data_IF_424416711187
#
_entry.id   IF_424416711187
#
_cell.length_a   1.000
_cell.length_b   1.000
_cell.length_c   1.000
_cell.angle_alpha   90.00
_cell.angle_beta   90.00
_cell.angle_gamma   90.00
#
_symmetry.space_group_name_H-M   'P 1'
#
loop_
_entity.id
_entity.type
_entity.pdbx_description
1 polymer ?
#
# COMPACT_ATOMS: atom_id res chain seq x y z
N UNK A 1 11.29 -15.33 12.24
CA UNK A 1 11.52 -14.14 11.93
C UNK A 1 12.36 -13.68 10.92
N UNK A 2 12.63 -13.24 9.63
CA UNK A 2 13.78 -12.83 9.04
C UNK A 2 13.73 -10.98 9.10
N UNK A 3 14.92 -10.93 9.31
CA UNK A 3 15.26 -9.68 9.32
C UNK A 3 15.63 -9.15 7.40
N UNK A 4 14.90 -8.19 7.65
CA UNK A 4 15.35 -7.07 6.16
C UNK A 4 16.28 -6.57 6.02
N UNK A 5 17.34 -6.96 4.97
CA UNK A 5 18.01 -5.88 4.63
C UNK A 5 18.29 -5.49 3.86
N UNK A 6 18.28 -4.18 2.93
CA UNK A 6 17.89 -3.91 2.10
C UNK A 6 19.14 -2.40 1.31
N UNK A 7 20.04 -3.62 1.14
CA UNK A 7 21.39 -2.75 0.65
C UNK A 7 21.22 -2.44 -1.06
N UNK A 8 21.82 -1.63 -1.40
CA UNK A 8 21.52 -0.65 -2.73
C UNK A 8 21.64 -1.94 -3.77
N UNK A 9 22.29 -3.18 -3.76
CA UNK A 9 22.00 -3.92 -4.86
C UNK A 9 20.90 -4.99 -4.90
N UNK A 10 20.19 -4.94 -3.58
CA UNK A 10 19.19 -5.36 -3.49
C UNK A 10 17.74 -4.73 -4.17
N UNK A 11 18.53 -3.37 -3.64
CA UNK A 11 16.89 -2.31 -4.00
C UNK A 11 16.95 -2.00 -5.26
N UNK A 12 18.29 -2.04 -6.19
CA UNK A 12 18.06 -2.00 -7.25
C UNK A 12 17.79 -3.59 -8.29
N UNK A 13 17.84 -4.59 -7.59
CA UNK A 13 16.98 -5.61 -8.11
C UNK A 13 15.77 -5.19 -8.36
N UNK A 14 15.06 -5.23 -7.27
CA UNK A 14 13.23 -4.77 -6.88
C UNK A 14 12.94 -3.94 -7.63
N UNK A 15 13.45 -2.83 -8.00
CA UNK A 15 13.50 -2.08 -9.21
C UNK A 15 13.59 -2.43 -10.14
N UNK A 16 14.40 -3.48 -10.75
CA UNK A 16 14.05 -3.65 -12.12
C UNK A 16 13.48 -5.49 -12.26
N UNK A 17 12.27 -5.66 -11.12
CA UNK A 17 11.33 -6.58 -10.90
C UNK A 17 10.09 -5.89 -11.31
N UNK A 18 10.31 -4.50 -10.60
CA UNK A 18 9.45 -3.56 -11.46
C UNK A 18 9.37 -3.11 -12.44
N UNK A 19 10.12 -3.19 -13.37
CA UNK A 19 10.08 -2.73 -14.76
C UNK A 19 10.55 -3.89 -15.35
N UNK A 20 10.09 -5.06 -15.26
CA UNK A 20 10.13 -6.57 -15.94
C UNK A 20 11.41 -7.03 -16.69
N UNK A 21 12.62 -6.23 -15.61
CA UNK A 21 13.67 -6.82 -16.48
C UNK A 21 14.60 -7.78 -15.20
N UNK A 22 13.69 -8.18 -14.81
CA UNK A 22 14.17 -9.28 -13.67
C UNK A 22 13.54 -10.37 -12.91
N UNK A 23 13.95 -11.13 -12.31
CA UNK A 23 12.94 -11.45 -11.04
C UNK A 23 13.50 -11.45 -10.07
N UNK A 24 12.45 -11.85 -8.80
CA UNK A 24 12.76 -11.45 -7.45
C UNK A 24 13.70 -13.02 -7.16
N UNK A 25 13.21 -14.22 -7.65
CA UNK A 25 13.78 -15.55 -7.27
C UNK A 25 15.55 -16.04 -7.76
N UNK A 26 15.68 -15.18 -8.95
CA UNK A 26 17.52 -15.75 -9.47
C UNK A 26 18.42 -14.56 -8.57
N UNK A 27 19.63 -15.35 -8.70
CA UNK A 27 20.74 -14.78 -8.01
C UNK A 27 21.00 -15.05 -6.47
N UNK A 28 22.28 -14.82 -6.39
CA UNK A 28 22.71 -15.02 -4.74
C UNK A 28 22.69 -13.88 -3.96
N UNK A 29 22.12 -13.83 -2.72
CA UNK A 29 21.59 -12.89 -1.97
C UNK A 29 22.10 -13.14 -0.37
N UNK A 30 22.23 -12.63 0.52
CA UNK A 30 22.60 -12.59 1.47
C UNK A 30 20.97 -13.04 2.04
N UNK A 31 21.17 -13.80 3.63
CA UNK A 31 19.69 -14.03 4.28
C UNK A 31 19.01 -12.80 4.04
N UNK A 32 19.13 -11.54 4.76
CA UNK A 32 18.52 -10.74 5.01
C UNK A 32 18.22 -9.80 3.45
N UNK A 33 18.94 -9.67 2.12
CA UNK A 33 18.81 -9.65 1.23
C UNK A 33 17.54 -10.45 0.87
N UNK A 34 17.46 -11.66 0.74
CA UNK A 34 16.91 -12.35 0.37
C UNK A 34 15.23 -11.99 0.96
N UNK A 35 15.00 -12.14 2.41
CA UNK A 35 13.94 -11.50 3.47
C UNK A 35 13.79 -10.14 2.21
N UNK A 36 14.60 -9.31 1.77
CA UNK A 36 14.14 -7.73 1.25
C UNK A 36 13.07 -8.40 -0.02
N UNK A 37 13.93 -9.29 -0.91
CA UNK A 37 13.02 -9.60 -2.43
C UNK A 37 11.94 -10.28 -1.91
N UNK A 38 11.61 -11.20 -1.16
CA UNK A 38 10.44 -12.01 -0.32
C UNK A 38 9.20 -11.04 0.10
N UNK A 39 10.04 -9.79 0.93
CA UNK A 39 8.88 -8.99 1.43
C UNK A 39 8.08 -8.23 -0.05
N UNK A 40 9.34 -7.77 -1.09
CA UNK A 40 9.16 -6.42 -1.86
C UNK A 40 9.05 -7.32 -3.26
N UNK A 41 9.00 -8.09 -3.67
CA UNK A 41 9.03 -9.01 -4.97
C UNK A 41 7.62 -8.95 -5.05
N UNK A 42 6.49 -9.96 -4.49
CA UNK A 42 5.35 -9.81 -4.65
C UNK A 42 4.54 -8.08 -5.04
N UNK A 43 5.07 -7.57 -4.30
CA UNK A 43 4.78 -6.17 -4.65
C UNK A 43 5.23 -5.43 -5.73
N UNK A 44 6.65 -5.86 -6.40
CA UNK A 44 7.10 -5.32 -7.67
C UNK A 44 6.77 -6.18 -8.90
N UNK A 45 6.25 -7.57 -9.15
CA UNK A 45 6.60 -8.09 -10.14
C UNK A 45 5.14 -7.24 -10.82
N UNK A 46 5.64 -8.05 -12.38
CA UNK A 46 4.55 -7.21 -13.48
C UNK A 46 3.40 -8.83 -13.69
N UNK A 47 3.49 -10.13 -13.54
CA UNK A 47 2.92 -10.95 -14.43
C UNK A 47 1.84 -11.42 -13.74
N UNK A 48 1.10 -11.05 -12.59
CA UNK A 48 -0.01 -11.32 -12.44
C UNK A 48 -1.02 -10.14 -12.60
N UNK A 49 -0.44 -9.02 -13.23
CA UNK A 49 -1.38 -8.16 -13.24
C UNK A 49 -1.84 -6.79 -12.50
N UNK A 50 -2.52 -6.24 -12.34
CA UNK A 50 -2.59 -5.26 -11.44
C UNK A 50 -2.34 -5.65 -9.91
N UNK A 51 -2.20 -4.95 -9.23
CA UNK A 51 -1.80 -4.95 -7.55
C UNK A 51 -2.15 -4.30 -6.71
N UNK A 52 -3.57 -4.24 -5.62
CA UNK A 52 -4.10 -3.09 -5.00
C UNK A 52 -3.19 -3.76 -3.19
N UNK A 53 -2.85 -2.91 -2.88
CA UNK A 53 -1.93 -3.09 -1.51
C UNK A 53 -2.26 -2.20 -0.65
N UNK A 54 -2.45 -2.72 0.65
CA UNK A 54 -2.21 -1.60 1.89
C UNK A 54 -1.23 -1.85 2.77
N UNK A 55 -0.81 -0.09 3.24
CA UNK A 55 0.09 -0.56 4.28
C UNK A 55 -0.51 0.29 5.77
N UNK A 56 -0.22 -0.20 7.16
CA UNK A 56 -0.70 0.94 7.86
C UNK A 56 0.20 0.59 9.34
N UNK A 57 1.19 0.99 9.47
CA UNK A 57 1.73 1.91 10.76
C UNK A 57 1.34 1.75 12.14
N UNK A 58 1.36 1.27 12.84
CA UNK A 58 0.77 0.77 14.30
C UNK A 58 1.68 0.77 15.39
N UNK A 59 1.07 0.78 16.82
CA UNK A 59 1.68 0.83 17.64
C UNK A 59 1.47 -0.74 18.35
N UNK A 60 1.74 -1.14 19.00
CA UNK A 60 2.01 -2.62 19.88
C UNK A 60 0.34 -2.48 20.12
N UNK A 61 -0.53 -1.94 20.79
CA UNK A 61 -1.77 -1.56 20.98
C UNK A 61 -2.46 -1.60 20.25
N UNK A 62 -2.31 -1.43 19.17
CA UNK A 62 -3.06 -1.43 17.58
C UNK A 62 -3.58 0.24 17.33
N UNK A 63 -3.15 1.47 17.70
CA UNK A 63 -3.13 2.60 17.84
C UNK A 63 -2.47 2.92 16.33
N UNK A 64 -2.87 4.08 15.72
CA UNK A 64 -1.92 4.73 14.88
C UNK A 64 -2.31 6.25 14.95
N UNK A 65 -2.82 6.29 15.94
CA UNK A 65 -2.70 7.97 16.53
C UNK A 65 -2.64 7.93 18.39
N UNK A 66 -2.31 9.01 18.58
CA UNK A 66 -3.07 9.56 20.20
C UNK A 66 -4.05 9.77 20.20
N UNK A 67 -4.84 9.98 21.00
CA UNK A 67 -6.29 10.29 21.38
C UNK A 67 -6.09 12.06 20.82
N UNK A 68 -5.27 12.79 21.27
CA UNK A 68 -4.92 14.06 20.30
C UNK A 68 -5.09 14.38 18.93
N UNK A 69 -5.01 12.62 18.15
CA UNK A 69 -4.49 13.23 16.63
C UNK A 69 -3.34 13.08 16.09
N UNK A 70 -2.36 13.14 17.30
CA UNK A 70 -0.88 13.30 16.72
C UNK A 70 -0.38 11.14 16.06
N UNK A 71 -0.54 11.66 15.06
CA UNK A 71 0.74 10.45 14.51
C UNK A 71 1.93 10.27 13.87
N UNK A 72 2.23 11.69 14.35
CA UNK A 72 3.85 11.86 13.75
C UNK A 72 5.01 10.35 14.78
N UNK A 73 5.81 9.55 13.45
CA UNK A 73 6.57 9.01 14.25
C UNK A 73 6.43 7.81 14.76
N UNK A 74 5.59 7.31 14.40
CA UNK A 74 4.55 5.85 15.05
C UNK A 74 5.40 4.87 14.51
N UNK A 75 5.59 4.53 13.52
CA UNK A 75 7.23 3.76 12.98
C UNK A 75 8.27 4.09 13.11
N UNK A 76 9.18 3.43 13.37
CA UNK A 76 10.52 3.63 13.46
C UNK A 76 11.19 3.90 12.20
N UNK A 77 12.77 4.70 11.63
CA UNK A 77 13.70 4.89 10.48
C UNK A 77 13.31 4.03 9.50
N UNK A 78 13.29 2.80 9.97
CA UNK A 78 13.34 1.65 9.01
C UNK A 78 11.75 1.09 7.85
N UNK A 79 10.96 1.88 9.08
CA UNK A 79 9.49 1.42 8.94
C UNK A 79 8.95 2.81 8.11
N UNK A 80 9.72 3.89 8.24
CA UNK A 80 9.31 5.27 7.66
C UNK A 80 10.17 5.00 5.52
N UNK A 81 11.30 4.00 5.94
CA UNK A 81 11.94 3.68 4.79
C UNK A 81 11.46 2.71 3.95
N UNK A 82 10.50 1.70 4.63
CA UNK A 82 9.91 0.80 3.93
C UNK A 82 8.56 1.36 3.30
N UNK A 83 7.65 2.36 3.63
CA UNK A 83 7.13 3.09 3.20
C UNK A 83 7.06 3.72 1.68
N UNK A 84 8.37 4.53 1.96
CA UNK A 84 9.07 4.98 0.94
C UNK A 84 9.44 4.08 -0.13
N UNK A 85 9.65 2.69 -0.07
CA UNK A 85 9.96 1.96 -1.03
C UNK A 85 8.49 1.21 -1.29
N UNK A 86 7.50 1.20 -0.53
CA UNK A 86 6.40 1.05 -1.34
C UNK A 86 5.92 1.92 -1.98
N UNK A 87 6.23 3.27 -1.86
CA UNK A 87 5.34 4.08 -2.78
C UNK A 87 6.53 3.72 -3.88
N UNK A 88 7.45 3.95 -4.41
CA UNK A 88 8.60 3.45 -5.52
C UNK A 88 8.15 2.47 -6.26
N UNK A 89 7.31 1.74 -5.62
CA UNK A 89 6.76 0.14 -6.76
C UNK A 89 5.50 0.65 -7.09
N UNK A 90 4.81 1.58 -6.88
CA UNK A 90 3.32 1.39 -7.48
C UNK A 90 3.20 2.59 -7.85
N UNK A 91 2.27 2.41 -8.58
CA UNK A 91 1.69 3.56 -9.78
C UNK A 91 1.12 4.87 -9.35
N UNK A 92 0.43 4.42 -8.41
CA UNK A 92 -0.50 5.47 -7.34
C UNK A 92 -0.67 5.20 -5.64
N UNK A 93 -0.62 6.25 -4.93
CA UNK A 93 -1.04 5.96 -3.73
C UNK A 93 -2.29 6.91 -3.31
N UNK A 94 -2.98 5.90 -2.94
CA UNK A 94 -4.44 6.48 -2.62
C UNK A 94 -4.42 6.82 -0.80
N UNK A 95 -4.68 8.32 -0.77
CA UNK A 95 -5.65 8.11 0.91
C UNK A 95 -6.64 8.70 0.75
N UNK A 96 -7.33 8.92 2.23
CA UNK A 96 -8.40 9.72 2.19
C UNK A 96 -8.41 11.41 2.69
N UNK A 97 -9.13 11.93 2.22
CA UNK A 97 -9.10 13.45 2.63
C UNK A 97 -8.98 13.53 4.02
N UNK A 98 -9.21 13.00 4.85
CA UNK A 98 -9.01 13.24 6.29
C UNK A 98 -7.44 12.87 6.65
N UNK A 99 -6.75 12.01 6.15
CA UNK A 99 -5.22 12.16 6.57
C UNK A 99 -4.95 13.16 5.58
N UNK A 100 -5.15 13.53 4.39
CA UNK A 100 -4.64 14.88 3.89
C UNK A 100 -4.97 15.80 4.56
N UNK A 101 -5.51 16.07 5.11
CA UNK A 101 -6.24 17.24 5.71
C UNK A 101 -5.02 17.21 7.39
N UNK A 102 -5.35 16.46 7.62
CA UNK A 102 -4.80 16.67 9.35
C UNK A 102 -3.23 16.42 9.25
N UNK A 103 -2.89 15.33 8.15
CA UNK A 103 -1.00 14.37 8.53
C UNK A 103 -0.87 15.45 7.88
N UNK A 104 -1.03 15.90 6.41
CA UNK A 104 -0.77 17.26 5.45
C UNK A 104 0.78 16.58 4.61
N UNK A 105 0.59 14.68 4.00
CA UNK A 105 1.47 14.04 3.57
C UNK A 105 2.03 14.71 2.37
N UNK A 106 3.12 14.05 1.95
CA UNK A 106 3.57 15.00 0.40
C UNK A 106 3.59 13.58 -0.65
N UNK A 107 3.42 12.32 0.51
CA UNK A 107 3.47 11.44 -0.63
C UNK A 107 4.48 11.24 -1.80
N UNK A 108 5.84 11.51 -1.32
CA UNK A 108 6.95 11.29 -2.39
C UNK A 108 8.05 10.24 -1.78
N UNK A 109 8.39 9.84 -2.39
CA UNK A 109 9.69 8.97 -2.53
C UNK A 109 11.08 9.68 -1.99
N UNK A 110 11.50 9.32 -0.81
CA UNK A 110 12.85 10.50 -0.37
C UNK A 110 13.59 10.03 0.15
N UNK A 111 13.63 8.55 1.10
CA UNK A 111 14.40 7.04 1.77
C UNK A 111 14.88 6.14 1.13
N UNK A 112 14.68 6.20 -0.48
CA UNK A 112 15.11 4.85 -1.56
C UNK A 112 15.23 6.19 -2.79
N UNK A 113 15.91 5.22 -3.98
CA UNK A 113 15.98 5.62 -4.84
C UNK A 113 14.42 5.07 -5.93
N UNK A 114 13.92 5.37 -6.95
CA UNK A 114 13.02 5.05 -7.06
C UNK A 114 12.08 6.08 -8.13
N UNK A 115 10.67 6.19 -8.71
CA UNK A 115 10.13 7.20 -8.79
C UNK A 115 8.66 7.85 -8.08
N UNK A 116 8.31 9.07 -7.66
CA UNK A 116 7.46 9.46 -7.40
C UNK A 116 5.98 8.44 -7.90
N UNK A 117 5.39 7.93 -6.92
CA UNK A 117 3.45 7.43 -7.49
C UNK A 117 2.54 8.90 -7.77
N UNK A 118 1.89 8.45 -8.45
CA UNK A 118 1.17 9.53 -8.55
C UNK A 118 -0.10 9.80 -7.54
N UNK A 119 0.08 10.80 -6.29
CA UNK A 119 -0.88 11.06 -5.93
C UNK A 119 -2.31 11.71 -5.55
N UNK A 120 -3.06 10.10 -4.94
CA UNK A 120 -4.64 9.99 -5.10
C UNK A 120 -5.05 10.69 -3.75
N UNK A 121 -6.04 11.36 -3.68
CA UNK A 121 -6.91 11.54 -2.74
C UNK A 121 -8.54 11.16 -2.77
N UNK A 122 -8.74 10.64 -1.79
CA UNK A 122 -10.50 9.98 -1.95
C UNK A 122 -10.97 11.51 -0.95
N UNK A 123 -11.53 12.54 -1.90
CA UNK A 123 -12.64 13.73 -1.38
C UNK A 123 -14.37 13.45 -1.92
N UNK A 124 -14.78 13.02 -1.37
CA UNK A 124 -16.28 13.39 -1.84
C UNK A 124 -16.88 14.03 -1.88
N UNK A 125 -17.07 14.95 -0.97
CA UNK A 125 -17.26 16.64 -0.71
C UNK A 125 -16.44 17.21 -1.27
N UNK A 126 -15.37 17.64 -1.89
CA UNK A 126 -14.23 18.58 -2.43
C UNK A 126 -13.47 19.57 -1.34
N UNK A 127 -13.62 18.58 -0.24
CA UNK A 127 -12.91 19.69 1.01
C UNK A 127 -11.81 20.29 0.98
N UNK A 128 -10.90 19.42 0.39
CA UNK A 128 -9.09 19.27 0.53
C UNK A 128 -9.35 21.04 -0.57
N UNK A 129 -8.47 21.71 0.00
CA UNK A 129 -7.88 22.57 -0.72
C UNK A 129 -7.17 22.81 -1.67
N UNK A 130 -6.46 23.72 -2.50
CA UNK A 130 -5.88 23.42 -3.42
C UNK A 130 -4.31 23.23 -3.08
N UNK A 131 -4.06 24.17 -2.57
CA UNK A 131 -3.06 24.19 -1.88
C UNK A 131 -2.20 23.55 -1.10
N UNK A 132 -3.02 22.20 -0.92
CA UNK A 132 -2.98 20.63 0.63
C UNK A 132 -1.57 20.77 -0.13
N UNK A 133 -0.52 20.05 0.47
CA UNK A 133 1.22 19.74 0.18
C UNK A 133 1.05 18.28 -0.85
N UNK A 134 -0.02 17.59 -0.33
CA UNK A 134 0.07 16.36 -1.60
C UNK A 134 -0.65 16.35 -3.02
N UNK A 135 -0.96 18.01 -3.14
CA UNK A 135 -1.15 18.71 -4.25
C UNK A 135 -0.17 19.82 -4.94
N UNK A 136 1.07 19.12 -4.38
CA UNK A 136 2.19 20.33 -4.99
C UNK A 136 2.73 19.76 -6.08
N UNK A 137 2.93 20.72 -7.03
CA UNK A 137 3.58 21.22 -8.74
C UNK A 137 4.36 20.57 -8.42
N UNK A 138 5.18 19.42 -7.94
CA UNK A 138 6.41 18.72 -8.27
C UNK A 138 6.88 17.96 -9.16
N UNK A 139 6.28 17.98 -10.09
CA UNK A 139 6.14 16.99 -11.56
C UNK A 139 5.26 15.59 -11.14
N UNK A 140 4.80 14.98 -9.98
CA UNK A 140 4.13 14.26 -9.82
C UNK A 140 2.76 13.93 -10.16
N UNK A 141 1.93 13.24 -10.86
CA UNK A 141 0.50 13.22 -11.00
C UNK A 141 -0.14 13.37 -9.67
N UNK A 142 -1.55 13.99 -9.84
CA UNK A 142 -2.48 14.93 -8.75
C UNK A 142 -3.72 14.10 -9.33
N UNK A 143 -4.00 13.37 -8.56
CA UNK A 143 -5.69 13.19 -8.89
C UNK A 143 -6.49 13.20 -7.53
N UNK A 144 -7.41 13.83 -7.78
CA UNK A 144 -8.74 14.02 -6.64
C UNK A 144 -9.72 12.99 -7.36
N UNK A 145 -10.55 11.94 -6.54
CA UNK A 145 -11.70 10.95 -6.51
C UNK A 145 -12.83 12.12 -5.67
N UNK A 146 -13.82 12.54 -6.30
CA UNK A 146 -14.23 13.01 -5.65
C UNK A 146 -16.06 12.88 -6.80
N UNK A 147 -17.10 13.19 -5.37
CA UNK A 147 -18.53 13.49 -6.29
C UNK A 147 -19.25 14.61 -6.04
N UNK A 148 -17.96 15.55 -6.20
CA UNK A 148 -19.11 16.69 -7.00
C UNK A 148 -18.26 18.11 -7.76
N UNK A 149 -19.17 18.63 -8.25
CA UNK A 149 -18.50 19.55 -9.60
C UNK A 149 -17.25 20.73 -9.51
N UNK A 150 -16.84 21.31 -8.26
CA UNK A 150 -16.13 21.43 -7.92
C UNK A 150 -15.15 21.66 -8.89
N UNK A 151 -14.40 22.70 -9.39
CA UNK A 151 -13.27 22.97 -10.14
C UNK A 151 -12.18 22.65 -9.51
N UNK A 152 -10.98 22.52 -10.12
CA UNK A 152 -9.34 22.58 -9.25
C UNK A 152 -8.75 22.88 -10.44
N UNK A 153 -7.65 23.71 -9.79
CA UNK A 153 -6.39 24.24 -10.50
C UNK A 153 -5.68 22.98 -11.35
N UNK A 154 -5.31 24.24 -12.53
CA UNK A 154 -4.52 23.20 -13.66
C UNK A 154 -3.56 22.34 -13.19
N UNK A 155 -3.79 21.18 -14.28
CA UNK A 155 -2.98 20.06 -13.64
C UNK A 155 -3.23 19.07 -12.75
N UNK A 156 -4.34 19.26 -11.84
CA UNK A 156 -4.91 18.43 -10.91
C UNK A 156 -6.16 17.52 -11.85
N UNK A 157 -5.67 16.68 -11.55
CA UNK A 157 -6.30 15.46 -12.85
C UNK A 157 -7.96 14.89 -11.53
N UNK A 158 -9.12 14.92 -12.30
CA UNK A 158 -10.61 15.03 -11.70
C UNK A 158 -10.67 13.50 -11.44
N UNK A 159 -11.22 12.59 -11.32
CA UNK A 159 -11.66 11.44 -11.36
C UNK A 159 -12.90 11.65 -10.24
N UNK A 160 -14.43 11.51 -11.26
CA UNK A 160 -15.37 12.11 -10.83
C UNK A 160 -16.60 10.59 -10.70
N UNK A 161 -17.09 10.19 -9.63
CA UNK A 161 -17.70 9.54 -9.51
C UNK A 161 -19.29 9.66 -8.42
N UNK A 162 -19.96 8.82 -8.69
CA UNK A 162 -21.51 8.98 -7.93
C UNK A 162 -20.67 9.38 -6.38
N UNK A 163 -21.34 9.72 -5.67
CA UNK A 163 -21.32 9.77 -4.25
C UNK A 163 -22.47 10.17 -3.33
N UNK A 164 -23.57 9.19 -3.76
CA UNK A 164 -24.96 9.02 -2.51
C UNK A 164 -24.39 8.84 -0.91
N UNK A 165 -24.96 9.46 -0.39
CA UNK A 165 -24.95 9.78 1.20
C UNK A 165 -23.24 10.56 1.66
N UNK A 166 -22.61 10.76 0.49
CA UNK A 166 -21.48 11.41 0.31
C UNK A 166 -19.84 10.44 0.77
N UNK A 167 -20.54 8.77 0.17
CA UNK A 167 -19.84 8.29 -0.02
C UNK A 167 -19.22 7.64 -1.50
N UNK A 168 -17.70 7.25 -1.43
CA UNK A 168 -17.08 6.99 -3.46
C UNK A 168 -17.69 5.30 -3.03
N UNK A 169 -17.91 4.53 -4.14
CA UNK A 169 -17.68 3.62 -3.75
C UNK A 169 -16.29 2.80 -4.21
N UNK A 170 -15.99 1.61 -3.52
CA UNK A 170 -14.23 1.55 -3.34
C UNK A 170 -13.90 0.78 -4.93
N UNK A 171 -14.78 0.09 -5.67
CA UNK A 171 -14.97 -0.64 -7.08
C UNK A 171 -14.87 0.20 -8.13
N UNK A 172 -15.55 1.17 -8.21
CA UNK A 172 -15.67 2.35 -8.98
C UNK A 172 -14.34 2.79 -8.67
N UNK A 173 -14.22 3.51 -7.97
CA UNK A 173 -12.49 4.41 -7.88
C UNK A 173 -11.36 3.46 -8.21
N UNK A 174 -11.76 2.11 -7.94
CA UNK A 174 -10.55 1.52 -8.55
C UNK A 174 -10.18 0.98 -10.07
N UNK A 175 -11.67 1.08 -10.17
CA UNK A 175 -11.64 0.72 -11.66
C UNK A 175 -11.64 2.20 -12.72
N UNK A 176 -11.73 3.15 -11.78
CA UNK A 176 -11.78 4.73 -12.62
C UNK A 176 -10.45 4.61 -12.80
N UNK A 177 -9.06 4.34 -11.36
CA UNK A 177 -7.65 4.60 -11.51
C UNK A 177 -7.15 3.64 -12.29
N UNK A 178 -7.66 2.89 -12.32
CA UNK A 178 -6.83 1.57 -13.50
C UNK A 178 -7.11 2.17 -14.56
N UNK A 179 -8.30 2.54 -15.14
CA UNK A 179 -8.74 3.07 -16.31
C UNK A 179 -8.00 4.63 -16.96
N UNK A 180 -7.00 5.11 -16.06
CA UNK A 180 -6.28 5.98 -15.94
C UNK A 180 -4.62 5.86 -16.14
N UNK A 181 -4.51 4.72 -16.16
CA UNK A 181 -3.33 3.51 -16.01
C UNK A 181 -2.71 3.42 -15.27
N UNK A 182 -3.37 3.34 -13.71
CA UNK A 182 -2.89 3.32 -12.75
C UNK A 182 -3.15 1.85 -12.48
N UNK A 183 -2.14 0.70 -12.43
CA UNK A 183 -2.17 -0.99 -12.08
C UNK A 183 -2.11 -1.05 -10.75
N UNK A 184 -0.94 -0.71 -10.28
CA UNK A 184 -0.18 -0.97 -8.82
C UNK A 184 -0.45 0.12 -7.63
N UNK A 185 -1.31 0.04 -6.87
CA UNK A 185 -1.99 1.36 -6.03
C UNK A 185 -1.62 0.77 -4.74
N UNK A 186 -0.97 1.72 -3.86
CA UNK A 186 -0.56 1.46 -2.38
C UNK A 186 -1.69 2.24 -1.70
N UNK A 187 -2.99 1.90 -0.97
CA UNK A 187 -3.73 2.65 0.07
C UNK A 187 -2.87 2.21 1.29
N UNK A 188 -2.85 4.09 1.25
CA UNK A 188 -2.18 4.44 2.70
C UNK A 188 -2.79 5.59 3.29
N UNK A 189 -2.69 5.43 4.88
CA UNK A 189 -3.04 6.17 5.69
C UNK A 189 -4.72 6.49 6.12
N UNK A 190 -5.27 6.15 6.85
CA UNK A 190 -6.63 6.60 7.53
C UNK A 190 -7.07 5.29 7.55
N UNK A 191 -7.34 4.37 8.61
CA UNK A 191 -8.28 3.25 8.84
C UNK A 191 -9.37 2.76 8.40
N UNK A 192 -10.23 4.04 7.92
CA UNK A 192 -11.22 3.88 7.41
C UNK A 192 -10.90 3.68 6.01
N UNK A 193 -10.13 3.88 5.22
CA UNK A 193 -10.01 4.15 3.60
C UNK A 193 -9.87 2.51 3.41
N UNK A 194 -8.58 1.81 4.38
CA UNK A 194 -8.09 1.01 4.27
C UNK A 194 -8.99 -0.13 4.52
N UNK A 195 -9.95 -0.05 5.60
CA UNK A 195 -11.10 -0.62 6.06
C UNK A 195 -11.76 -0.98 4.99
N UNK A 196 -12.27 -0.18 4.07
CA UNK A 196 -13.27 0.08 2.91
C UNK A 196 -12.67 -0.45 1.58
N UNK A 197 -11.25 -0.50 1.47
CA UNK A 197 -10.98 -1.36 0.47
C UNK A 197 -10.93 -3.12 0.92
N UNK A 198 -10.54 -3.29 2.30
CA UNK A 198 -10.40 -4.78 2.34
C UNK A 198 -11.62 -5.14 2.37
N UNK A 199 -12.93 -4.61 3.10
CA UNK A 199 -14.23 -4.63 3.23
C UNK A 199 -15.08 -5.50 1.82
N UNK A 200 -14.57 -4.60 0.75
CA UNK A 200 -14.70 -4.28 -0.52
C UNK A 200 -14.10 -5.85 -1.54
N UNK A 201 -13.15 -6.75 -0.54
CA UNK A 201 -12.53 -7.40 -1.21
C UNK A 201 -11.07 -6.84 -2.15
N UNK A 202 -11.45 -5.97 -1.81
CA UNK A 202 -10.47 -5.35 -3.41
C UNK A 202 -8.96 -5.21 -3.13
N UNK A 203 -8.48 -5.43 -1.92
CA UNK A 203 -6.66 -5.66 -1.50
C UNK A 203 -6.56 -7.13 -1.80
N UNK A 204 -5.24 -6.86 -2.73
CA UNK A 204 -4.42 -8.16 -2.59
C UNK A 204 -3.64 -8.36 -1.56
N UNK A 205 -3.05 -7.32 -1.06
CA UNK A 205 -2.29 -7.73 0.32
C UNK A 205 -2.19 -6.28 1.17
N UNK A 206 -2.15 -7.23 2.57
CA UNK A 206 -2.09 -5.70 3.28
C UNK A 206 -0.93 -6.17 4.32
N UNK A 207 -0.14 -4.81 4.60
CA UNK A 207 1.27 -4.92 5.13
C UNK A 207 0.73 -4.41 6.44
N UNK A 208 1.15 -4.88 7.97
CA UNK A 208 0.83 -4.64 8.87
C UNK A 208 2.16 -4.14 9.55
N UNK A 209 2.40 -3.28 9.69
CA UNK A 209 3.97 -2.26 10.73
C UNK A 209 3.55 -2.12 11.97
N UNK A 210 4.29 -2.99 12.92
CA UNK A 210 3.71 -2.44 14.52
C UNK A 210 5.34 -2.17 14.95
N UNK A 211 5.19 -0.53 15.51
CA UNK A 211 6.65 -0.86 16.07
C UNK A 211 6.27 -0.68 17.69
N UNK A 212 7.14 -0.79 18.42
CA UNK A 212 7.13 -1.16 19.90
C UNK A 212 6.91 0.15 20.64
N UNK A 213 6.09 0.92 20.60
CA UNK A 213 5.16 1.58 21.30
C UNK A 213 3.92 1.53 21.60
N UNK A 214 3.51 1.81 22.85
CA UNK A 214 1.92 1.52 23.10
C UNK A 214 1.77 3.06 23.32
N UNK A 215 0.09 3.13 22.72
CA UNK A 215 -0.20 4.18 22.91
C UNK A 215 -0.91 4.80 23.70
N UNK A 216 -1.67 3.64 24.11
CA UNK A 216 -3.18 3.95 24.53
C UNK A 216 -4.42 4.05 24.24
N UNK A 217 -4.93 5.06 24.47
CA UNK A 217 -6.11 6.00 23.85
C UNK A 217 -5.84 6.20 22.47
N UNK A 218 -6.51 5.59 21.60
CA UNK A 218 -6.41 6.29 20.12
C UNK A 218 -6.93 5.83 19.49
N UNK A 219 -7.49 6.63 18.17
CA UNK A 219 -8.28 5.18 16.80
C UNK A 219 -7.18 4.29 16.81
N UNK A 220 -8.30 3.40 16.59
CA UNK A 220 -7.71 1.42 15.93
C UNK A 220 -6.98 1.72 14.50
N UNK A 221 -6.34 1.05 14.16
CA UNK A 221 -5.60 1.36 12.70
C UNK A 221 -6.65 0.63 11.90
N UNK A 222 -7.03 -1.36 12.01
CA UNK A 222 -8.46 -1.22 11.02
C UNK A 222 -9.50 -1.15 12.04
N UNK A 223 -10.34 -0.68 11.54
CA UNK A 223 -11.74 -0.89 12.19
C UNK A 223 -12.67 -0.90 11.26
N UNK A 224 -13.14 -2.52 11.30
CA UNK A 224 -14.41 -2.96 10.27
C UNK A 224 -15.22 -2.38 11.11
N UNK A 225 -16.45 -1.86 9.97
CA UNK A 225 -17.65 -1.39 9.91
C UNK A 225 -18.56 -2.93 10.10
N UNK A 226 -18.18 -4.00 9.56
CA UNK A 226 -19.12 -4.84 9.49
C UNK A 226 -18.73 -5.79 10.74
N UNK A 227 -19.72 -6.14 11.17
CA UNK A 227 -19.19 -7.29 12.21
C UNK A 227 -19.22 -8.46 12.10
N UNK A 228 -18.64 -8.91 12.10
CA UNK A 228 -18.05 -10.79 12.49
C UNK A 228 -18.46 -11.44 13.87
N UNK A 229 -19.62 -12.05 13.79
CA UNK A 229 -20.36 -13.04 14.82
C UNK A 229 -19.73 -13.93 15.54
N UNK A 230 -18.49 -14.49 14.54
CA UNK A 230 -17.70 -16.00 14.51
C UNK A 230 -16.35 -15.75 14.32
N UNK A 231 -15.81 -16.53 15.54
CA UNK A 231 -13.88 -16.34 14.87
C UNK A 231 -13.88 -17.34 13.14
N UNK A 232 -14.68 -18.27 13.21
CA UNK A 232 -14.82 -18.85 12.00
C UNK A 232 -15.35 -18.39 10.71
N UNK A 233 -15.61 -16.97 10.47
CA UNK A 233 -15.97 -15.93 9.46
C UNK A 233 -14.92 -15.14 9.41
N UNK A 234 -14.03 -15.06 10.69
CA UNK A 234 -13.37 -13.82 10.46
C UNK A 234 -12.14 -14.44 8.94
N UNK A 235 -11.59 -12.73 8.69
CA UNK A 235 -10.30 -13.11 7.63
C UNK A 235 -9.08 -14.01 8.35
N UNK A 236 -8.56 -14.79 7.51
CA UNK A 236 -6.95 -15.72 7.71
C UNK A 236 -6.22 -15.45 7.17
N UNK A 237 -5.93 -14.96 6.45
CA UNK A 237 -4.95 -14.32 4.81
C UNK A 237 -3.63 -15.58 5.84
N UNK A 238 -2.69 -15.98 4.60
CA UNK A 238 -1.15 -16.62 4.06
C UNK A 238 -0.71 -14.94 4.74
N UNK A 239 0.16 -15.26 5.84
CA UNK A 239 1.02 -14.17 6.34
C UNK A 239 2.93 -14.85 6.16
N UNK A 240 3.16 -13.65 6.04
CA UNK A 240 4.68 -13.98 6.83
C UNK A 240 5.04 -12.54 7.27
N UNK A 241 6.46 -12.56 8.12
CA UNK A 241 6.63 -11.68 9.39
C UNK A 241 8.38 -11.77 9.29
N UNK A 242 8.11 -10.05 8.93
CA UNK A 242 9.51 -9.30 8.81
C UNK A 242 9.95 -8.71 10.04
N UNK A 243 11.35 -8.87 10.77
CA UNK A 243 11.97 -7.81 11.06
C UNK A 243 12.69 -6.46 10.57
N UNK A 244 11.93 -5.34 10.33
CA UNK A 244 12.73 -4.27 10.17
C UNK A 244 13.14 -3.08 11.02
N UNK A 245 14.40 -2.95 10.92
CA UNK A 245 14.93 -2.35 12.57
C UNK A 245 13.87 -3.16 13.77
N UNK A 246 13.49 -1.78 14.39
CA UNK A 246 12.50 -1.47 15.50
C UNK A 246 10.94 -2.28 15.36
N UNK A 247 10.61 -2.30 14.36
CA UNK A 247 9.15 -2.99 13.57
C UNK A 247 9.24 -3.75 13.18
N UNK A 248 8.00 -4.52 13.31
CA UNK A 248 7.87 -6.26 12.46
C UNK A 248 6.71 -5.80 11.83
N UNK A 249 7.02 -6.26 10.55
CA UNK A 249 6.36 -6.35 9.34
C UNK A 249 5.42 -7.62 9.27
N UNK A 250 4.29 -7.25 8.99
CA UNK A 250 3.34 -9.11 9.09
C UNK A 250 2.46 -8.47 7.55
N UNK A 251 3.24 -9.32 6.62
CA UNK A 251 2.97 -9.16 5.01
C UNK A 251 1.72 -10.25 4.67
N UNK A 252 0.59 -9.80 4.84
CA UNK A 252 -0.68 -10.88 4.61
C UNK A 252 -1.08 -10.50 2.77
N UNK A 253 -1.11 -11.86 2.19
CA UNK A 253 -1.68 -11.90 1.69
C UNK A 253 -3.14 -12.20 1.11
N UNK A 254 -4.00 -11.61 0.53
CA UNK A 254 -5.40 -11.68 0.46
C UNK A 254 -6.22 -12.33 -0.74
N UNK A 255 -6.16 -14.05 -1.09
CA UNK A 255 -6.80 -14.35 -1.68
C UNK A 255 -5.36 -15.30 -2.81
N UNK A 256 -5.62 -16.19 -3.91
CA UNK A 256 -4.95 -17.16 -4.13
C UNK A 256 -4.00 -16.58 -5.46
N UNK A 257 -4.16 -15.35 -5.67
CA UNK A 257 -3.09 -14.56 -6.55
C UNK A 257 -2.38 -13.83 -5.81
N UNK A 258 -2.74 -13.02 -4.60
CA UNK A 258 -1.50 -12.62 -3.86
C UNK A 258 -0.34 -13.47 -3.22
N UNK A 259 -0.99 -14.47 -2.86
CA UNK A 259 -0.20 -15.92 -2.51
C UNK A 259 0.95 -16.43 -3.33
N UNK A 260 -0.04 -16.55 -4.72
CA UNK A 260 1.33 -16.76 -6.13
C UNK A 260 2.01 -16.10 -6.18
N UNK A 261 2.12 -14.77 -5.71
CA UNK A 261 3.17 -13.67 -6.04
C UNK A 261 4.30 -13.55 -5.25
N UNK A 262 4.06 -14.66 -3.83
CA UNK A 262 5.35 -14.87 -3.39
C UNK A 262 6.00 -16.16 -3.66
N UNK A 263 5.14 -16.65 -5.19
CA UNK A 263 6.75 -18.42 -5.25
C UNK A 263 7.17 -17.78 -6.47
N UNK A 264 8.56 -18.04 -6.07
CA UNK A 264 9.29 -18.20 -7.12
C UNK A 264 9.28 -18.41 -8.94
N UNK A 265 9.20 -17.47 -9.66
CA UNK A 265 9.05 -17.32 -11.03
C UNK A 265 9.72 -18.83 -11.74
N UNK A 266 10.42 -18.84 -11.47
CA UNK A 266 11.24 -19.97 -12.12
C UNK A 266 11.27 -21.49 -11.97
N UNK A 267 10.66 -21.71 -10.55
CA UNK A 267 10.43 -23.02 -10.07
C UNK A 267 10.49 -24.31 -10.88
N UNK A 268 11.26 -24.76 -11.34
CA UNK A 268 11.61 -25.79 -12.04
C UNK A 268 10.28 -27.02 -12.26
N UNK A 269 9.92 -27.07 -10.65
CA UNK A 269 8.73 -28.08 -10.50
C UNK A 269 7.52 -27.64 -10.80
N UNK A 270 7.43 -26.25 -10.32
CA UNK A 270 5.29 -25.39 -11.12
C UNK A 270 5.59 -25.04 -12.64
N UNK A 271 6.83 -25.11 -12.91
CA UNK A 271 6.44 -24.90 -14.53
C UNK A 271 6.55 -26.00 -15.48
N UNK A 272 6.50 -27.24 -14.52
CA UNK A 272 6.46 -29.10 -15.07
C UNK A 272 5.04 -28.87 -15.30
N UNK A 273 3.98 -28.37 -13.75
CA UNK A 273 2.70 -28.43 -13.66
C UNK A 273 1.93 -27.95 -14.91
N UNK A 274 2.75 -26.80 -15.36
CA UNK A 274 1.96 -25.50 -16.50
C UNK A 274 1.95 -26.41 -17.89
N UNK A 275 3.22 -26.84 -18.08
CA UNK A 275 3.07 -27.49 -19.60
C UNK A 275 2.41 -29.22 -19.47
N UNK A 276 2.17 -29.69 -18.04
CA UNK A 276 1.42 -30.85 -18.04
C UNK A 276 -0.53 -30.43 -18.28
N UNK A 277 -0.30 -29.49 -18.15
CA UNK A 277 -2.09 -28.88 -18.50
C UNK A 277 -2.41 -28.34 -19.41
N UNK A 278 -1.41 -28.38 -20.64
CA UNK A 278 -1.90 -27.89 -21.85
C UNK A 278 -1.74 -29.08 -22.61
#
# INVERSE_FOLDING_TARGET
MQVVDVTPRVWDRILSVREGMACACCGRFSPGERAALDLYGPVARRDLGAVTLAQIGQSLDGRVATASGDARDVSGPEGLAHLHRLRALVDGVVIGVRTALHDQPRLTVRLCSGANPARIVIDPRGRLPDDALVLAADGARRIVVTGTDRPRAPGIEILRLPAPDGRLDPVQILEGLRGMGLGSLLIEGGGLTITGFLEAGLLDRLQVSVAPLIIGAGPQGLTSLSPVNRLKDALRPEMRVFGMGTDIVFDCALGDRASRAALPLHDAALLAQVTAAN
#
